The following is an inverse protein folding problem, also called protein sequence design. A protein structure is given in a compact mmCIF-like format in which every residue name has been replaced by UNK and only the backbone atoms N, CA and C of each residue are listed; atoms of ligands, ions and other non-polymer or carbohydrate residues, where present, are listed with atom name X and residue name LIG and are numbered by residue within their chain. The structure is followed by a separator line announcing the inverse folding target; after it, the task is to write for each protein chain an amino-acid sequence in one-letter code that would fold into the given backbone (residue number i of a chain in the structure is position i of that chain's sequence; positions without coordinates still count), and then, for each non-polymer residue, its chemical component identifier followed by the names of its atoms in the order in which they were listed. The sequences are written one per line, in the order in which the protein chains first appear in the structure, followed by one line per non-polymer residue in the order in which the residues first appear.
data_IF_678042870543
#
_entry.id   IF_678042870543
#
_cell.length_a   1.000
_cell.length_b   1.000
_cell.length_c   1.000
_cell.angle_alpha   90.00
_cell.angle_beta   90.00
_cell.angle_gamma   90.00
#
_symmetry.space_group_name_H-M   'P 1'
#
loop_
_entity.id
_entity.type
_entity.pdbx_description
1 polymer ?
#
# COMPACT_ATOMS: atom_id res chain seq x y z
N UNK A 1 -8.48 15.05 -16.41
CA UNK A 1 -7.10 16.05 -16.07
C UNK A 1 -5.96 16.04 -16.64
N UNK A 2 -4.92 16.70 -17.48
CA UNK A 2 -3.73 15.99 -17.63
C UNK A 2 -2.43 17.47 -17.38
N UNK A 3 -1.26 16.35 -16.90
CA UNK A 3 0.28 17.34 -16.79
C UNK A 3 0.84 16.90 -17.86
N UNK A 4 1.24 18.06 -18.49
CA UNK A 4 2.39 18.03 -19.17
C UNK A 4 3.66 18.22 -18.57
N UNK A 5 4.94 17.33 -18.45
CA UNK A 5 6.21 17.36 -17.88
C UNK A 5 6.97 18.32 -19.35
N UNK A 6 7.74 19.30 -19.28
CA UNK A 6 9.03 19.91 -19.93
C UNK A 6 10.32 20.14 -19.62
N UNK A 7 11.31 19.42 -20.10
CA UNK A 7 12.56 19.68 -19.67
C UNK A 7 13.07 20.71 -21.02
N UNK A 8 13.82 21.86 -20.16
CA UNK A 8 14.46 22.58 -20.52
C UNK A 8 13.45 23.15 -21.72
N UNK A 9 12.39 23.15 -22.07
CA UNK A 9 11.10 23.50 -22.78
C UNK A 9 10.93 22.58 -23.74
N UNK A 10 11.31 21.30 -23.92
CA UNK A 10 11.21 20.14 -24.63
C UNK A 10 9.81 19.38 -24.11
N UNK A 11 8.50 18.78 -24.40
CA UNK A 11 7.78 18.26 -23.88
C UNK A 11 8.67 16.84 -23.74
N UNK A 12 8.27 15.92 -22.95
CA UNK A 12 9.16 14.64 -22.50
C UNK A 12 7.86 13.75 -21.98
N UNK A 13 7.39 14.53 -22.10
CA UNK A 13 5.34 13.60 -21.04
C UNK A 13 4.62 13.69 -20.69
N UNK A 14 2.96 13.66 -21.17
CA UNK A 14 2.16 13.91 -20.91
C UNK A 14 1.23 13.10 -20.19
N UNK A 15 0.98 13.16 -18.59
CA UNK A 15 0.28 12.07 -18.00
C UNK A 15 -1.38 12.46 -17.94
N UNK A 16 -2.36 11.83 -17.94
CA UNK A 16 -3.36 11.96 -17.71
C UNK A 16 -4.20 11.16 -17.29
N UNK A 17 -5.09 11.53 -16.63
CA UNK A 17 -6.49 10.27 -16.02
C UNK A 17 -7.65 11.01 -16.92
N UNK A 18 -8.62 9.69 -17.10
CA UNK A 18 -9.77 10.00 -17.78
C UNK A 18 -10.81 9.66 -16.70
N UNK A 19 -10.59 9.15 -15.51
CA UNK A 19 -11.32 8.84 -14.27
C UNK A 19 -11.38 9.67 -13.50
N UNK A 20 -11.72 9.30 -12.48
CA UNK A 20 -11.96 10.43 -11.17
C UNK A 20 -10.92 9.70 -10.03
N UNK A 21 -9.28 10.55 -9.11
CA UNK A 21 -8.13 10.14 -9.41
C UNK A 21 -7.38 11.62 -8.84
N UNK A 22 -6.10 10.96 -8.37
CA UNK A 22 -4.71 12.12 -8.41
C UNK A 22 -3.83 12.30 -9.45
N UNK A 23 -3.55 13.00 -10.51
CA UNK A 23 -2.11 13.26 -11.13
C UNK A 23 -1.01 13.57 -10.16
N UNK A 24 -0.15 13.49 -10.17
CA UNK A 24 1.04 14.03 -8.96
C UNK A 24 2.35 13.91 -10.43
N UNK A 25 3.33 14.84 -9.97
CA UNK A 25 4.52 14.91 -10.45
C UNK A 25 5.65 15.73 -9.15
N UNK A 26 6.11 14.11 -9.15
CA UNK A 26 7.61 14.55 -8.20
C UNK A 26 8.71 13.73 -8.73
N UNK A 27 9.86 15.51 -8.15
CA UNK A 27 11.06 15.58 -8.43
C UNK A 27 11.98 14.67 -7.49
N UNK A 28 12.54 13.75 -7.39
CA UNK A 28 13.20 13.30 -6.66
C UNK A 28 14.66 13.68 -7.41
N UNK A 29 15.55 14.27 -5.82
CA UNK A 29 17.13 14.47 -6.00
C UNK A 29 17.64 14.01 -5.21
N UNK A 30 18.74 13.01 -5.76
CA UNK A 30 19.80 12.42 -4.18
C UNK A 30 20.46 12.61 -4.19
N UNK A 31 21.01 12.95 -2.95
CA UNK A 31 22.38 13.72 -2.60
C UNK A 31 23.17 12.45 -1.57
N UNK A 32 23.93 11.56 -2.33
CA UNK A 32 24.50 10.72 -2.09
C UNK A 32 26.22 11.09 -1.70
N UNK A 33 26.94 10.65 -1.30
CA UNK A 33 28.87 11.26 -1.39
C UNK A 33 28.95 9.63 -1.53
N UNK A 34 28.71 8.92 -1.85
CA UNK A 34 29.57 7.63 -2.10
C UNK A 34 28.70 6.30 -3.51
N UNK A 35 28.37 6.94 -3.97
CA UNK A 35 27.61 6.18 -5.19
C UNK A 35 27.54 7.04 -6.31
N UNK A 36 28.30 6.63 -7.51
CA UNK A 36 28.03 7.54 -8.93
C UNK A 36 26.76 7.20 -9.67
N UNK A 37 26.47 6.51 -9.86
CA UNK A 37 25.13 5.86 -10.10
C UNK A 37 23.81 6.86 -9.41
N UNK A 38 23.51 7.38 -8.44
CA UNK A 38 22.70 8.48 -8.12
C UNK A 38 21.60 9.21 -9.12
N UNK A 39 20.29 8.65 -9.74
CA UNK A 39 20.10 8.87 -10.65
C UNK A 39 18.89 10.24 -10.07
N UNK A 40 18.74 11.70 -10.24
CA UNK A 40 18.03 12.56 -10.31
C UNK A 40 17.18 12.43 -11.38
N UNK A 41 15.51 12.10 -10.95
CA UNK A 41 14.22 11.95 -11.92
C UNK A 41 13.59 12.68 -11.30
N UNK A 42 12.62 12.75 -12.65
CA UNK A 42 11.22 13.60 -12.30
C UNK A 42 10.40 12.57 -12.59
N UNK A 43 8.93 12.09 -11.71
CA UNK A 43 8.11 11.25 -12.06
C UNK A 43 6.80 11.49 -12.58
N UNK A 44 6.00 11.35 -13.21
CA UNK A 44 4.41 11.49 -13.47
C UNK A 44 4.02 10.73 -13.10
N UNK A 45 3.01 10.63 -11.52
CA UNK A 45 2.26 9.64 -11.23
C UNK A 45 0.95 9.98 -11.06
N UNK A 46 -0.05 8.38 -11.24
CA UNK A 46 -1.53 8.87 -10.90
C UNK A 46 -2.29 7.53 -9.97
N UNK A 47 -3.07 8.28 -9.52
CA UNK A 47 -3.81 6.94 -8.84
C UNK A 47 -5.72 6.80 -9.23
N UNK A 48 -6.22 6.34 -9.96
CA UNK A 48 -7.58 6.35 -10.22
C UNK A 48 -8.14 5.78 -9.32
N UNK A 49 -9.46 6.20 -8.89
CA UNK A 49 -10.07 5.78 -7.51
C UNK A 49 -11.42 4.92 -8.02
N UNK A 50 -11.41 4.17 -7.97
CA UNK A 50 -12.67 2.92 -8.65
C UNK A 50 -13.80 2.51 -6.90
N UNK A 51 -15.08 2.01 -7.24
CA UNK A 51 -15.43 1.92 -6.15
C UNK A 51 -15.20 0.66 -5.27
N UNK A 52 -14.04 0.09 -5.64
CA UNK A 52 -13.89 -1.60 -4.98
C UNK A 52 -12.36 -0.93 -5.21
N UNK A 53 -11.34 -0.39 -5.80
CA UNK A 53 -10.66 -0.57 -5.85
C UNK A 53 -9.76 0.61 -6.42
N UNK A 54 -8.43 0.77 -5.98
CA UNK A 54 -7.45 2.26 -6.68
C UNK A 54 -6.40 1.48 -7.81
N UNK A 55 -6.49 2.01 -8.52
CA UNK A 55 -5.28 2.10 -9.87
C UNK A 55 -3.89 2.59 -10.07
N UNK A 56 -3.14 2.58 -9.21
CA UNK A 56 -1.73 3.14 -9.51
C UNK A 56 -1.18 3.20 -10.77
N UNK A 57 -0.62 4.09 -11.64
CA UNK A 57 -0.51 4.51 -12.94
C UNK A 57 0.99 5.05 -13.27
N UNK A 58 1.81 4.67 -13.58
CA UNK A 58 3.04 5.15 -13.51
C UNK A 58 3.47 5.54 -15.26
N UNK A 59 4.06 6.70 -15.28
CA UNK A 59 4.21 6.58 -16.79
C UNK A 59 5.96 7.51 -17.09
N UNK A 60 6.67 7.40 -17.67
CA UNK A 60 8.16 6.88 -18.43
C UNK A 60 8.49 7.57 -17.26
N UNK A 61 9.81 7.51 -16.42
CA UNK A 61 10.59 8.29 -15.48
C UNK A 61 11.31 9.39 -16.50
N UNK A 62 11.63 10.27 -15.79
CA UNK A 62 12.39 10.99 -16.95
C UNK A 62 13.78 11.47 -15.93
N UNK A 63 14.88 11.23 -16.89
CA UNK A 63 16.19 11.38 -15.95
C UNK A 63 16.30 13.25 -16.03
N UNK A 64 16.70 14.02 -14.88
CA UNK A 64 17.10 14.99 -14.75
C UNK A 64 18.56 15.65 -14.51
N UNK A 65 19.27 16.36 -14.95
CA UNK A 65 20.74 16.78 -14.76
C UNK A 65 20.48 17.96 -13.95
N UNK A 66 21.80 18.58 -13.23
CA UNK A 66 22.05 19.55 -12.86
C UNK A 66 22.06 20.95 -14.02
N UNK A 67 21.17 21.69 -13.58
CA UNK A 67 20.98 22.83 -14.45
C UNK A 67 19.83 22.86 -15.62
N UNK A 68 19.03 21.53 -15.88
CA UNK A 68 18.22 21.48 -16.30
C UNK A 68 16.98 22.23 -15.54
N UNK A 69 15.87 22.21 -16.41
CA UNK A 69 14.79 23.32 -15.73
C UNK A 69 13.69 22.16 -16.26
N UNK A 70 12.74 21.91 -14.92
CA UNK A 70 11.70 21.27 -15.18
C UNK A 70 10.26 21.91 -15.49
N UNK A 71 9.48 22.03 -16.32
CA UNK A 71 8.44 22.87 -16.51
C UNK A 71 7.34 21.90 -16.28
N UNK A 72 6.10 22.40 -15.56
CA UNK A 72 5.08 21.44 -15.18
C UNK A 72 4.20 22.28 -15.90
N UNK A 73 2.86 21.87 -16.88
CA UNK A 73 1.76 22.26 -17.46
C UNK A 73 0.72 21.85 -17.01
N UNK A 74 -0.27 22.71 -16.40
CA UNK A 74 -1.92 21.82 -16.69
C UNK A 74 -2.46 22.20 -17.67
N UNK A 75 -2.62 20.98 -18.37
CA UNK A 75 -3.46 21.13 -19.98
C UNK A 75 -5.22 20.28 -19.83
N UNK A 76 -6.47 21.29 -20.35
CA UNK A 76 -7.21 20.72 -20.38
C UNK A 76 -6.98 19.22 -21.18
N UNK A 77 -8.37 18.54 -21.16
CA UNK A 77 -8.34 17.11 -21.52
C UNK A 77 -8.02 16.90 -22.90
N UNK A 78 -7.69 15.60 -23.15
CA UNK A 78 -6.85 14.90 -24.49
C UNK A 78 -6.31 14.09 -24.21
N UNK A 79 -5.43 14.11 -25.81
CA UNK A 79 -4.53 12.46 -25.58
C UNK A 79 -3.12 12.66 -24.56
N UNK A 80 -2.87 11.76 -24.36
CA UNK A 80 -1.48 11.66 -23.06
C UNK A 80 -0.97 10.02 -23.48
N UNK A 81 0.39 10.81 -23.11
CA UNK A 81 0.94 9.66 -23.21
C UNK A 81 0.86 8.48 -22.62
N UNK A 82 1.00 6.80 -23.27
CA UNK A 82 0.73 5.80 -22.62
C UNK A 82 1.68 5.43 -21.63
N UNK A 83 0.54 4.96 -20.26
CA UNK A 83 1.40 4.35 -19.60
C UNK A 83 2.43 3.25 -19.42
N UNK A 84 3.60 3.36 -18.56
CA UNK A 84 4.48 2.35 -18.71
C UNK A 84 3.81 0.90 -17.74
N UNK A 85 3.32 1.74 -16.62
CA UNK A 85 2.85 0.38 -15.97
C UNK A 85 1.50 0.99 -14.88
N UNK A 86 0.49 0.09 -15.12
CA UNK A 86 -0.42 0.57 -14.61
C UNK A 86 -0.62 -0.82 -13.16
N UNK A 87 -0.92 -0.83 -12.11
CA UNK A 87 -0.62 -1.71 -11.28
C UNK A 87 -2.25 -1.64 -10.15
N UNK A 88 -3.64 -2.55 -10.07
CA UNK A 88 -4.55 -2.54 -9.37
C UNK A 88 -4.16 -3.16 -7.73
N UNK A 89 -5.10 -2.22 -7.50
CA UNK A 89 -5.10 -2.55 -5.51
C UNK A 89 -5.09 -4.18 -5.70
N UNK A 90 -6.21 -4.48 -6.15
CA UNK A 90 -7.07 -5.64 -6.49
C UNK A 90 -5.70 -6.80 -6.40
N UNK A 91 -4.54 -6.32 -7.18
CA UNK A 91 -3.71 -7.46 -7.86
C UNK A 91 -2.41 -7.31 -6.80
N UNK A 92 -2.42 -6.41 -5.68
CA UNK A 92 -1.91 -6.27 -4.57
C UNK A 92 -1.37 -7.77 -4.45
N UNK A 93 0.12 -8.41 -4.26
CA UNK A 93 -0.05 -10.09 -3.67
C UNK A 93 -0.20 -9.99 -2.01
N UNK A 94 -0.01 -8.84 -1.33
CA UNK A 94 -0.76 -8.28 -0.15
C UNK A 94 -2.04 -8.51 0.21
N UNK A 95 -2.94 -8.86 -1.07
CA UNK A 95 -4.65 -8.79 -0.87
C UNK A 95 -4.96 -10.93 -0.93
N UNK A 96 -5.32 -11.23 0.35
CA UNK A 96 -5.21 -12.31 0.32
C UNK A 96 -7.38 -12.91 0.19
N UNK A 97 -7.24 -13.87 -0.67
CA UNK A 97 -8.52 -14.94 -0.88
C UNK A 97 -9.57 -13.99 -2.01
N UNK A 98 -9.72 -14.25 -2.60
CA UNK A 98 -10.77 -13.66 -3.73
C UNK A 98 -12.28 -14.31 -2.95
N UNK A 99 -12.65 -15.19 -2.75
CA UNK A 99 -13.41 -16.12 -2.35
C UNK A 99 -14.02 -15.67 -0.80
N UNK A 100 -15.35 -14.73 -0.50
CA UNK A 100 -15.68 -14.38 1.05
C UNK A 100 -15.79 -15.63 2.13
N UNK A 101 -16.36 -16.89 1.15
CA UNK A 101 -16.81 -17.73 2.27
C UNK A 101 -15.45 -17.94 2.73
N UNK A 102 -14.85 -18.45 1.64
CA UNK A 102 -12.91 -18.49 2.34
C UNK A 102 -12.88 -17.82 3.62
N UNK A 103 -12.80 -16.52 3.04
CA UNK A 103 -12.57 -15.36 3.55
C UNK A 103 -12.68 -15.72 5.47
N UNK A 104 -14.43 -15.39 5.15
CA UNK A 104 -14.89 -16.10 6.67
C UNK A 104 -14.88 -17.22 8.16
N UNK A 105 -13.91 -18.54 6.51
CA UNK A 105 -14.05 -19.66 7.68
C UNK A 105 -12.58 -19.57 7.80
N UNK A 106 -11.97 -18.82 7.66
CA UNK A 106 -10.28 -18.47 7.83
C UNK A 106 -10.31 -17.76 8.97
N UNK A 107 -11.08 -16.61 8.50
CA UNK A 107 -11.29 -15.24 9.95
C UNK A 107 -12.01 -16.25 11.16
N UNK A 108 -12.66 -16.91 11.01
CA UNK A 108 -13.46 -17.72 12.14
C UNK A 108 -12.58 -18.85 12.95
N UNK A 109 -11.21 -19.80 12.30
CA UNK A 109 -10.63 -20.54 12.12
C UNK A 109 -9.69 -19.72 13.48
N UNK A 110 -9.23 -18.31 12.99
CA UNK A 110 -7.64 -17.63 13.59
C UNK A 110 -9.05 -17.34 14.94
N UNK A 111 -9.98 -16.47 14.87
CA UNK A 111 -10.42 -16.06 16.13
C UNK A 111 -10.61 -17.29 16.95
N UNK A 112 -10.53 -18.52 16.63
CA UNK A 112 -11.45 -19.41 18.18
C UNK A 112 -9.55 -19.79 18.18
N UNK A 113 -8.56 -20.23 17.49
CA UNK A 113 -7.50 -20.12 17.87
C UNK A 113 -6.81 -18.69 18.46
N UNK A 114 -6.98 -17.52 18.55
CA UNK A 114 -6.74 -16.54 19.67
C UNK A 114 -7.90 -17.10 20.96
N UNK A 115 -9.03 -17.29 20.56
CA UNK A 115 -9.21 -17.25 21.91
C UNK A 115 -8.54 -18.90 23.01
N UNK A 116 -8.15 -19.68 22.25
CA UNK A 116 -7.39 -20.97 22.82
C UNK A 116 -6.28 -20.39 23.31
N UNK A 117 -5.60 -19.82 22.99
CA UNK A 117 -4.47 -18.91 23.33
C UNK A 117 -4.68 -17.93 24.24
N UNK A 118 -5.77 -17.10 24.26
CA UNK A 118 -5.81 -16.39 25.27
C UNK A 118 -6.08 -16.71 26.72
N UNK A 119 -6.97 -18.37 26.73
CA UNK A 119 -7.39 -19.14 27.96
C UNK A 119 -5.91 -19.66 28.49
N UNK A 120 -5.23 -20.41 27.58
CA UNK A 120 -4.01 -20.74 28.01
C UNK A 120 -3.04 -19.82 28.46
N UNK A 121 -2.78 -18.40 28.14
CA UNK A 121 -1.87 -17.26 28.66
C UNK A 121 -2.55 -17.12 29.97
N UNK A 122 -4.36 -16.79 30.32
CA UNK A 122 -5.19 -16.64 31.37
C UNK A 122 -4.34 -18.24 32.40
N UNK A 123 -4.42 -18.91 32.41
CA UNK A 123 -3.96 -19.77 32.84
C UNK A 123 -2.53 -20.14 33.58
N UNK A 124 -1.46 -19.71 32.40
CA UNK A 124 -0.37 -19.35 32.70
C UNK A 124 -0.08 -18.51 34.01
N UNK A 125 -0.76 -17.17 34.53
CA UNK A 125 -0.92 -16.39 35.37
C UNK A 125 -0.73 -17.31 36.36
N UNK A 126 -1.56 -18.29 36.79
CA UNK A 126 -1.96 -19.04 37.91
C UNK A 126 -0.81 -20.08 38.23
N UNK A 127 -0.37 -20.73 37.07
CA UNK A 127 1.05 -21.97 37.22
C UNK A 127 2.38 -21.74 36.97
N UNK A 128 2.76 -20.71 36.14
CA UNK A 128 3.62 -20.40 35.99
C UNK A 128 4.84 -18.85 36.71
N UNK A 129 5.81 -18.96 37.57
CA UNK A 129 6.12 -17.76 38.09
C UNK A 129 6.54 -16.91 36.74
N UNK A 130 6.52 -15.51 37.54
CA UNK A 130 5.95 -14.15 36.98
C UNK A 130 6.93 -13.78 35.54
N UNK A 131 8.63 -14.12 35.73
CA UNK A 131 9.05 -14.18 34.81
C UNK A 131 9.04 -15.20 33.52
N UNK A 132 8.34 -16.07 33.51
CA UNK A 132 8.35 -17.25 32.38
C UNK A 132 6.82 -16.37 32.12
N UNK A 133 6.00 -16.20 32.89
CA UNK A 133 4.38 -16.00 32.41
C UNK A 133 4.40 -14.47 31.16
N UNK A 134 5.76 -13.30 31.42
CA UNK A 134 5.90 -12.34 30.75
C UNK A 134 6.73 -13.14 29.56
N UNK A 135 7.42 -14.19 29.47
CA UNK A 135 7.72 -14.81 28.47
C UNK A 135 6.53 -15.10 27.52
N UNK A 136 5.72 -15.80 28.33
CA UNK A 136 4.93 -16.13 27.18
C UNK A 136 3.90 -15.59 26.61
N UNK A 137 3.64 -14.18 27.63
CA UNK A 137 3.20 -13.06 26.60
C UNK A 137 3.67 -12.40 25.79
N UNK A 138 4.81 -12.59 25.82
CA UNK A 138 5.52 -12.12 24.68
C UNK A 138 5.56 -12.70 22.99
N UNK A 139 5.27 -14.12 23.39
CA UNK A 139 5.18 -14.74 22.52
C UNK A 139 3.97 -14.97 21.81
N UNK A 140 3.05 -14.88 22.69
CA UNK A 140 1.54 -14.76 22.47
C UNK A 140 1.00 -13.36 21.22
N UNK A 141 2.04 -12.28 21.91
CA UNK A 141 1.95 -10.79 20.98
C UNK A 141 2.59 -11.11 20.04
N UNK A 142 3.78 -12.06 19.40
CA UNK A 142 4.84 -12.04 18.58
C UNK A 142 3.57 -13.00 17.08
N UNK A 143 2.86 -13.92 17.88
CA UNK A 143 2.08 -14.58 17.52
C UNK A 143 0.82 -13.62 16.84
N UNK A 144 0.13 -13.27 17.54
CA UNK A 144 -1.14 -12.25 17.37
C UNK A 144 -0.84 -11.38 15.97
N UNK A 145 0.85 -10.24 16.54
CA UNK A 145 0.64 -9.24 15.35
C UNK A 145 1.03 -9.99 13.39
N UNK A 146 1.73 -11.40 14.12
CA UNK A 146 2.08 -12.16 12.95
C UNK A 146 0.73 -12.16 12.20
N UNK A 147 -0.53 -12.64 12.78
CA UNK A 147 -1.34 -13.09 12.18
C UNK A 147 -2.37 -11.52 12.19
N UNK A 148 -2.45 -10.72 12.55
CA UNK A 148 -2.87 -9.12 12.48
C UNK A 148 -1.77 -8.82 11.30
N UNK A 149 -0.91 -9.15 10.66
CA UNK A 149 -0.14 -8.05 9.81
C UNK A 149 -0.22 -8.93 8.63
N UNK A 150 -0.54 -10.39 8.48
CA UNK A 150 0.12 -11.11 7.47
C UNK A 150 -1.27 -12.23 6.84
N UNK A 151 -2.14 -12.13 7.87
CA UNK A 151 -3.96 -12.92 7.32
C UNK A 151 -4.54 -11.95 7.41
N UNK A 152 -4.94 -11.59 8.70
CA UNK A 152 -6.13 -10.66 9.02
C UNK A 152 -6.57 -9.19 8.58
N UNK A 153 -5.33 -8.82 8.10
CA UNK A 153 -5.55 -7.05 7.80
C UNK A 153 -5.55 -7.52 5.86
N UNK A 154 -5.14 -8.00 5.90
CA UNK A 154 -4.98 -8.39 4.18
C UNK A 154 -6.20 -9.19 3.70
N UNK A 155 -7.13 -10.23 4.82
CA UNK A 155 -8.60 -10.53 4.27
C UNK A 155 -9.44 -9.24 4.59
N UNK A 156 -9.48 -8.49 5.42
CA UNK A 156 -10.23 -7.51 5.71
C UNK A 156 -10.28 -6.27 4.55
N UNK A 157 -9.15 -6.07 4.36
CA UNK A 157 -8.75 -4.87 2.92
C UNK A 157 -9.77 -5.89 1.69
N UNK A 158 -9.69 -6.36 1.62
CA UNK A 158 -10.20 -7.37 0.60
C UNK A 158 -11.56 -7.90 0.85
N UNK A 159 -11.97 -7.87 1.71
CA UNK A 159 -13.69 -8.17 2.27
C UNK A 159 -13.95 -7.14 3.33
N UNK A 160 -14.08 -5.80 2.94
CA UNK A 160 -14.59 -4.99 4.09
C UNK A 160 -15.93 -5.19 4.68
N UNK A 161 -17.02 -6.47 4.18
CA UNK A 161 -17.95 -6.47 4.75
C UNK A 161 -17.74 -7.93 6.19
N UNK A 162 -16.68 -8.09 6.24
CA UNK A 162 -16.22 -8.78 6.93
C UNK A 162 -15.34 -8.50 8.30
N UNK A 163 -15.22 -7.08 8.11
CA UNK A 163 -14.34 -6.47 9.19
C UNK A 163 -15.51 -6.18 11.04
N UNK A 164 -14.94 -7.17 11.73
CA UNK A 164 -15.84 -6.27 12.72
C UNK A 164 -16.39 -5.40 13.61
N UNK A 165 -17.23 -4.76 13.80
CA UNK A 165 -17.92 -3.83 13.89
C UNK A 165 -16.94 -2.85 15.14
N UNK A 166 -15.96 -4.03 16.00
CA UNK A 166 -15.20 -3.30 16.85
C UNK A 166 -14.11 -2.48 15.80
N UNK A 167 -13.42 -3.17 14.82
CA UNK A 167 -12.32 -2.54 13.95
C UNK A 167 -13.48 -1.29 13.39
N UNK A 168 -14.04 -1.14 12.91
CA UNK A 168 -14.69 0.11 12.39
C UNK A 168 -13.64 1.41 12.03
N UNK A 169 -13.55 1.43 11.18
CA UNK A 169 -12.91 3.27 11.36
C UNK A 169 -11.49 3.06 12.34
N UNK A 170 -11.25 2.06 13.03
CA UNK A 170 -9.45 2.12 13.09
C UNK A 170 -8.82 2.34 11.74
N UNK A 171 -7.17 2.92 11.41
CA UNK A 171 -6.46 2.95 10.43
C UNK A 171 -6.33 1.59 9.98
N UNK A 172 -7.36 0.55 9.74
CA UNK A 172 -6.82 -0.75 9.09
C UNK A 172 -5.69 -0.28 7.90
#
# INVERSE_FOLDING_TARGET
MRIQALLNDQPVCTAGLDTRGFLSAHLNIEVRYSEPDAQNVLRLVGIETHKTESVHIDWPVVNVKEGDVVTLKLLPDGRSTEPVQMKRSSEAPSNLLTNTGLASRILAVCSAFETQLEELLAESVSLEPSNEVAKIHRAYAEVAASLGAHLLYPIYRSHASLIPPELQGEVL
#
